data_IF_771772113939
#
_entry.id   IF_771772113939
#
_cell.length_a   1.000
_cell.length_b   1.000
_cell.length_c   1.000
_cell.angle_alpha   90.00
_cell.angle_beta   90.00
_cell.angle_gamma   90.00
#
_symmetry.space_group_name_H-M   'P 1'
#
loop_
_entity.id
_entity.type
_entity.pdbx_description
1 polymer ?
#
# COMPACT_ATOMS: atom_id res chain seq x y z
N UNK A 1 -3.96 -12.44 21.63
CA UNK A 1 -4.95 -12.55 20.84
C UNK A 1 -5.23 -11.56 20.26
N UNK A 2 -5.96 -10.38 21.49
CA UNK A 2 -6.35 -9.23 20.71
C UNK A 2 -5.83 -8.08 20.13
N UNK A 3 -4.20 -8.06 19.94
CA UNK A 3 -3.23 -7.76 19.04
C UNK A 3 -3.21 -7.89 17.90
N UNK A 4 -3.21 -9.58 17.47
CA UNK A 4 -2.52 -10.00 16.13
C UNK A 4 -4.56 -10.07 15.40
N UNK A 5 -5.60 -10.02 15.76
CA UNK A 5 -6.85 -9.39 15.45
C UNK A 5 -6.41 -7.96 14.73
N UNK A 6 -6.88 -7.35 15.91
CA UNK A 6 -6.59 -6.17 15.27
C UNK A 6 -5.28 -5.63 14.43
N UNK A 7 -3.95 -5.89 14.59
CA UNK A 7 -3.15 -5.88 13.17
C UNK A 7 -3.45 -6.18 12.03
N UNK A 8 -4.62 -8.05 11.97
CA UNK A 8 -5.27 -7.94 10.70
C UNK A 8 -6.31 -7.03 10.00
N UNK A 9 -7.09 -6.66 10.81
CA UNK A 9 -8.10 -5.60 10.53
C UNK A 9 -7.30 -4.24 10.13
N UNK A 10 -6.17 -4.05 10.86
CA UNK A 10 -5.58 -2.75 10.27
C UNK A 10 -4.92 -3.04 8.78
N UNK A 11 -4.20 -4.30 8.72
CA UNK A 11 -4.37 -4.75 7.12
C UNK A 11 -5.43 -4.62 6.22
N UNK A 12 -6.13 -5.10 6.47
CA UNK A 12 -7.15 -4.81 5.42
C UNK A 12 -7.90 -4.04 4.98
N UNK A 13 -8.21 -3.43 6.05
CA UNK A 13 -8.52 -1.78 5.92
C UNK A 13 -7.42 -0.64 4.70
N UNK A 14 -6.02 -0.95 5.17
CA UNK A 14 -5.18 -0.19 4.32
C UNK A 14 -5.15 -0.51 3.22
N UNK A 15 -5.68 -2.07 2.62
CA UNK A 15 -5.94 -2.61 1.00
C UNK A 15 -7.04 -1.77 0.81
N UNK A 16 -8.11 -2.46 1.33
CA UNK A 16 -9.16 -1.44 1.11
C UNK A 16 -9.38 0.37 0.78
N UNK A 17 -8.89 0.76 1.58
CA UNK A 17 -8.51 2.11 1.07
C UNK A 17 -7.46 2.48 -0.01
N UNK A 18 -6.69 1.25 -0.39
CA UNK A 18 -5.71 1.69 -0.99
C UNK A 18 -6.43 1.14 -2.47
N UNK A 19 -7.32 0.41 -2.79
CA UNK A 19 -7.87 -0.38 -3.62
C UNK A 19 -9.36 0.51 -4.03
N UNK A 20 -9.66 1.37 -3.01
CA UNK A 20 -10.81 2.55 -3.29
C UNK A 20 -10.06 3.56 -3.66
N UNK A 21 -9.47 4.26 -2.76
CA UNK A 21 -8.52 5.81 -3.00
C UNK A 21 -8.31 5.70 -4.27
N UNK A 22 -7.12 4.42 -5.17
CA UNK A 22 -7.11 4.43 -6.50
C UNK A 22 -8.30 4.19 -7.41
N UNK A 23 -9.24 3.70 -7.58
CA UNK A 23 -10.06 2.82 -8.06
C UNK A 23 -10.05 3.35 -9.75
N UNK A 24 -9.78 5.23 -9.69
CA UNK A 24 -10.06 5.92 -11.01
C UNK A 24 -10.97 6.90 -10.84
N UNK A 25 -11.87 6.49 -9.55
CA UNK A 25 -13.06 7.81 -9.37
C UNK A 25 -12.40 8.28 -8.53
N UNK A 26 -12.40 9.55 -9.11
CA UNK A 26 -12.10 11.24 -8.79
C UNK A 26 -12.89 11.41 -6.99
N UNK A 27 -14.11 10.73 -7.27
CA UNK A 27 -15.01 10.87 -5.57
C UNK A 27 -14.22 10.54 -4.21
N UNK A 28 -13.25 9.37 -4.75
CA UNK A 28 -12.86 8.15 -3.98
C UNK A 28 -11.73 8.60 -3.32
N UNK A 29 -10.76 9.38 -4.00
CA UNK A 29 -9.63 9.96 -3.63
C UNK A 29 -9.27 10.53 -2.52
N UNK A 30 -10.84 11.28 -1.50
CA UNK A 30 -10.20 11.32 0.24
C UNK A 30 -9.97 10.01 0.71
N UNK A 31 -11.00 8.83 0.37
CA UNK A 31 -10.50 7.88 1.05
C UNK A 31 -8.99 7.25 1.07
N UNK A 32 -7.87 7.69 0.23
CA UNK A 32 -6.38 7.64 0.39
C UNK A 32 -6.26 8.20 1.68
N UNK A 33 -6.92 9.13 2.19
CA UNK A 33 -6.64 9.67 3.44
C UNK A 33 -6.77 9.15 4.78
N UNK A 34 -7.37 8.09 4.61
CA UNK A 34 -7.57 6.78 5.87
C UNK A 34 -6.00 5.84 6.10
N UNK A 35 -5.17 5.73 5.18
CA UNK A 35 -3.93 5.34 5.31
C UNK A 35 -3.31 6.15 6.58
N UNK A 36 -3.07 7.37 6.61
CA UNK A 36 -2.05 7.46 7.65
C UNK A 36 -2.72 7.32 8.93
N UNK A 37 -4.20 7.15 9.25
CA UNK A 37 -4.54 7.07 10.75
C UNK A 37 -4.88 5.23 10.89
N UNK A 38 -4.23 4.64 9.64
CA UNK A 38 -4.24 3.04 9.70
C UNK A 38 -2.92 2.91 10.43
N UNK A 39 -2.03 3.83 9.44
CA UNK A 39 -0.20 3.48 9.97
C UNK A 39 -0.15 3.95 10.98
N UNK A 40 -0.94 5.14 11.88
CA UNK A 40 -0.44 5.87 13.42
C UNK A 40 -1.09 4.41 14.53
N UNK A 41 -2.35 3.69 14.05
CA UNK A 41 -2.82 2.77 14.49
C UNK A 41 -2.06 1.90 15.04
N UNK A 42 -1.30 1.32 14.03
CA UNK A 42 -0.66 0.22 14.08
C UNK A 42 0.35 -0.08 15.29
N UNK A 43 0.02 -1.17 16.31
CA UNK A 43 0.63 -1.31 17.25
C UNK A 43 1.95 -2.18 16.94
N UNK A 44 2.69 -2.23 16.22
CA UNK A 44 4.24 -2.52 15.99
C UNK A 44 4.30 -2.19 14.73
N UNK A 45 5.77 -2.07 14.85
CA UNK A 45 6.32 -1.57 13.23
C UNK A 45 6.18 -2.52 12.31
N UNK A 46 5.94 -4.09 12.79
CA UNK A 46 5.76 -4.81 11.40
C UNK A 46 4.55 -4.42 11.19
N UNK A 47 3.46 -4.63 11.74
CA UNK A 47 2.04 -4.01 11.66
C UNK A 47 1.80 -2.46 10.55
N UNK A 48 2.80 -1.63 10.94
CA UNK A 48 3.09 -0.39 10.10
C UNK A 48 3.12 -0.50 8.74
N UNK A 49 4.78 -1.48 9.08
CA UNK A 49 5.09 -2.02 7.66
C UNK A 49 3.79 -2.69 6.50
N UNK A 50 3.09 -3.93 7.44
CA UNK A 50 2.14 -4.35 6.66
C UNK A 50 1.02 -3.79 6.12
N UNK A 51 0.93 -2.68 6.88
CA UNK A 51 -0.89 -1.61 6.15
C UNK A 51 0.16 -0.91 5.18
N UNK A 52 1.53 -0.82 5.14
CA UNK A 52 1.79 0.56 4.51
C UNK A 52 2.05 -0.50 3.05
N UNK A 53 2.66 -1.71 2.95
CA UNK A 53 2.56 -2.92 2.10
C UNK A 53 1.51 -3.25 1.28
N UNK A 54 0.23 -3.27 2.29
CA UNK A 54 -0.81 -3.51 1.69
C UNK A 54 -1.68 -2.40 1.04
N UNK A 55 -1.35 -1.23 1.77
CA UNK A 55 -2.01 0.08 0.75
C UNK A 55 -1.46 0.29 -0.72
N UNK A 56 -0.06 0.40 -0.41
CA UNK A 56 0.87 0.99 -1.60
C UNK A 56 0.65 -0.25 -2.81
N UNK A 57 0.76 -1.87 -2.37
CA UNK A 57 0.44 -2.57 -3.41
C UNK A 57 -1.12 -2.71 -3.99
N UNK A 58 -2.01 -2.24 -3.01
CA UNK A 58 -3.19 -1.93 -3.41
C UNK A 58 -4.10 -0.84 -4.44
N UNK A 59 -2.89 0.33 -4.45
CA UNK A 59 -3.10 1.55 -4.86
C UNK A 59 -2.43 1.33 -6.20
N UNK A 60 -1.37 0.72 -6.25
CA UNK A 60 -0.40 0.72 -7.58
C UNK A 60 -0.78 -0.20 -8.51
N UNK A 61 -1.54 -1.24 -8.00
CA UNK A 61 -2.00 -2.38 -8.64
C UNK A 61 -1.80 -2.40 -10.59
N UNK A 62 -2.05 -1.28 -10.95
CA UNK A 62 -2.31 -1.09 -12.43
C UNK A 62 -1.18 -1.14 -13.07
N UNK A 63 0.23 -0.49 -12.17
CA UNK A 63 1.63 -0.06 -12.68
C UNK A 63 2.24 -0.93 -13.77
N UNK A 64 2.29 -2.15 -13.20
CA UNK A 64 3.11 -3.23 -14.09
C UNK A 64 2.44 -3.00 -15.23
N UNK A 65 0.90 -3.21 -15.65
CA UNK A 65 0.38 -2.87 -17.06
C UNK A 65 0.41 -1.61 -17.64
N UNK A 66 0.26 -0.27 -17.09
CA UNK A 66 0.77 0.46 -17.36
C UNK A 66 2.22 0.06 -17.60
N UNK A 67 3.23 -0.02 -17.42
CA UNK A 67 4.48 0.29 -17.47
C UNK A 67 4.54 -0.49 -19.30
N UNK A 68 4.07 -2.16 -19.11
CA UNK A 68 4.39 -2.93 -20.43
C UNK A 68 3.76 -2.63 -21.71
N UNK A 69 2.57 -1.31 -21.49
CA UNK A 69 1.52 -0.67 -22.18
C UNK A 69 2.63 0.60 -22.87
N UNK A 70 3.06 1.26 -21.80
CA UNK A 70 3.50 2.64 -22.24
C UNK A 70 5.34 2.07 -22.87
N UNK A 71 5.78 1.08 -22.56
CA UNK A 71 7.27 0.93 -22.73
C UNK A 71 7.16 -0.13 -23.93
N UNK A 72 5.89 -0.42 -24.26
CA UNK A 72 6.04 -1.59 -25.52
C UNK A 72 6.87 -2.90 -25.11
N UNK A 73 6.85 -2.93 -24.09
CA UNK A 73 8.06 -3.91 -23.28
C UNK A 73 7.07 -5.08 -22.36
N UNK A 74 7.97 -6.57 -22.02
CA UNK A 74 7.27 -7.36 -21.66
C UNK A 74 6.71 -6.85 -19.86
N UNK A 75 6.34 -7.55 -19.26
CA UNK A 75 5.51 -7.15 -17.97
C UNK A 75 6.49 -7.27 -17.00
N UNK A 76 8.13 -7.68 -17.36
CA UNK A 76 9.38 -7.71 -16.73
C UNK A 76 9.45 -6.41 -15.97
N UNK A 77 9.80 -5.55 -16.39
CA UNK A 77 10.20 -4.49 -16.63
C UNK A 77 9.37 -3.33 -15.44
N UNK A 78 7.74 -3.84 -15.67
CA UNK A 78 7.04 -3.26 -14.69
C UNK A 78 6.97 -3.79 -13.40
N UNK A 79 6.99 -5.25 -13.14
CA UNK A 79 6.78 -5.93 -12.19
C UNK A 79 8.45 -5.70 -11.25
N UNK A 80 9.57 -5.12 -11.50
CA UNK A 80 10.55 -5.02 -11.16
C UNK A 80 10.45 -4.10 -10.65
N UNK A 81 9.60 -2.66 -10.89
CA UNK A 81 9.67 -1.47 -10.75
C UNK A 81 8.71 -0.92 -9.80
N UNK A 82 7.56 -2.04 -9.81
CA UNK A 82 6.62 -2.14 -9.19
C UNK A 82 6.95 -2.74 -7.55
N UNK A 83 8.09 -3.58 -7.73
CA UNK A 83 8.47 -4.55 -6.20
C UNK A 83 9.19 -3.64 -5.45
N UNK A 84 10.26 -2.74 -6.35
CA UNK A 84 10.91 -1.56 -6.20
C UNK A 84 10.48 -0.40 -5.28
N UNK A 85 9.57 0.15 -6.07
CA UNK A 85 8.40 1.38 -5.42
C UNK A 85 7.98 0.89 -4.37
N UNK A 86 7.69 -0.39 -4.14
CA UNK A 86 7.01 -1.12 -2.93
C UNK A 86 7.70 -0.84 -1.57
N UNK A 87 9.13 -1.83 -1.63
CA UNK A 87 9.82 -1.74 -0.83
C UNK A 87 10.30 -0.47 -0.38
N UNK A 88 10.77 0.32 -1.38
CA UNK A 88 10.98 2.09 -1.08
C UNK A 88 9.64 2.43 0.07
N UNK A 89 8.64 2.63 -0.13
CA UNK A 89 7.51 3.05 0.36
C UNK A 89 7.29 2.34 1.74
N UNK A 90 7.56 1.21 1.93
CA UNK A 90 7.05 0.32 2.83
C UNK A 90 8.22 0.46 4.01
N UNK A 91 9.83 0.32 3.65
CA UNK A 91 11.23 1.14 4.05
C UNK A 91 11.20 2.48 5.28
N UNK A 92 10.62 3.25 4.24
CA UNK A 92 10.54 4.52 4.36
C UNK A 92 9.45 4.72 5.71
N UNK A 93 8.32 3.75 5.62
CA UNK A 93 7.16 4.01 6.60
C UNK A 93 7.05 3.05 7.77
N UNK A 94 8.07 1.97 7.59
CA UNK A 94 7.88 1.07 8.85
C UNK A 94 9.70 1.53 9.31
N UNK A 95 10.86 2.57 8.81
CA UNK A 95 11.55 3.02 9.38
C UNK A 95 11.17 4.31 10.85
N UNK A 96 10.25 5.22 9.89
CA UNK A 96 9.75 6.43 9.77
C UNK A 96 8.85 6.17 11.43
N UNK A 97 8.54 4.64 11.69
CA UNK A 97 6.77 4.51 12.62
C UNK A 97 8.17 4.52 13.92
N UNK A 98 7.55 5.43 15.12
CA UNK A 98 7.89 5.91 16.85
C UNK A 98 7.01 5.59 17.23
N UNK A 99 6.65 4.09 17.74
CA UNK A 99 5.85 3.68 18.75
C UNK A 99 4.25 3.97 19.12
#
# INVERSE_FOLDING_TARGET
MRNRWRGSVLIGLSIVAGTVGWSGDVLTLPVAMIFPLLWSKSPSRLIAAAVSAGYFLAASRGLPQGVATFYAADIWPGLLLWVMASACFVTVHAALWTR
#
